data_IF_533780749053
#
_entry.id   IF_533780749053
#
_cell.length_a   1.000
_cell.length_b   1.000
_cell.length_c   1.000
_cell.angle_alpha   90.00
_cell.angle_beta   90.00
_cell.angle_gamma   90.00
#
_symmetry.space_group_name_H-M   'P 1'
#
loop_
_entity.id
_entity.type
_entity.pdbx_description
1 polymer ?
#
# COMPACT_ATOMS: atom_id res chain seq x y z
N UNK A 1 19.17 -4.86 12.04
CA UNK A 1 18.05 -3.44 12.47
C UNK A 1 16.56 -3.84 11.97
N UNK A 2 15.63 -3.05 13.08
CA UNK A 2 14.48 -3.13 13.39
C UNK A 2 13.92 -2.17 12.31
N UNK A 3 12.43 -2.33 11.64
CA UNK A 3 11.74 -1.51 11.25
C UNK A 3 10.40 -1.61 11.44
N UNK A 4 9.80 -0.39 11.89
CA UNK A 4 8.72 0.12 13.11
C UNK A 4 7.47 0.98 12.01
N UNK A 5 6.83 0.19 11.86
CA UNK A 5 5.60 0.68 11.16
C UNK A 5 4.21 1.18 12.00
N UNK A 6 3.20 2.05 11.51
CA UNK A 6 1.79 2.31 11.52
C UNK A 6 1.18 2.40 10.48
N UNK A 7 0.12 1.73 10.79
CA UNK A 7 -1.26 0.81 10.35
C UNK A 7 -2.40 1.68 10.48
N UNK A 8 -3.10 2.08 9.81
CA UNK A 8 -4.05 3.02 9.87
C UNK A 8 -5.19 2.97 8.70
N UNK A 9 -6.36 2.20 8.71
CA UNK A 9 -7.42 1.62 7.90
C UNK A 9 -7.93 2.87 7.43
N UNK A 10 -8.36 2.86 6.25
CA UNK A 10 -8.87 4.10 5.06
C UNK A 10 -9.98 4.02 4.31
N UNK A 11 -10.54 4.88 3.85
CA UNK A 11 -11.78 3.99 3.18
C UNK A 11 -11.22 3.86 1.84
N UNK A 12 -12.00 3.39 0.86
CA UNK A 12 -11.69 3.22 -0.86
C UNK A 12 -11.04 4.65 -1.47
N UNK A 13 -12.03 5.98 -1.32
CA UNK A 13 -11.68 7.00 -1.86
C UNK A 13 -10.67 7.71 -1.47
N UNK A 14 -10.32 7.65 0.02
CA UNK A 14 -9.33 7.85 0.06
C UNK A 14 -7.80 6.89 -0.18
N UNK A 15 -8.00 5.74 -0.40
CA UNK A 15 -6.78 5.33 -1.62
C UNK A 15 -6.45 5.52 -2.36
N UNK A 16 -7.97 5.71 -3.32
CA UNK A 16 -7.51 6.15 -4.79
C UNK A 16 -7.30 7.57 -4.84
N UNK A 17 -7.71 8.64 -4.27
CA UNK A 17 -7.47 9.93 -4.64
C UNK A 17 -5.58 9.95 -4.04
N UNK A 18 -4.73 9.24 -3.20
CA UNK A 18 -3.93 9.00 -2.70
C UNK A 18 -2.81 8.32 -3.61
N UNK A 19 -3.56 7.04 -4.26
CA UNK A 19 -2.49 6.46 -4.77
C UNK A 19 -2.70 6.15 -6.80
N UNK A 20 -4.04 6.97 -7.18
CA UNK A 20 -4.53 6.81 -8.38
C UNK A 20 -5.22 5.45 -8.85
N UNK A 21 -5.19 4.49 -8.02
CA UNK A 21 -5.14 3.04 -7.82
C UNK A 21 -6.44 2.35 -7.68
N UNK A 22 -7.05 1.66 -8.29
CA UNK A 22 -8.10 0.57 -7.12
C UNK A 22 -7.60 -0.95 -6.88
N UNK A 23 -8.10 -1.20 -6.10
CA UNK A 23 -8.05 -3.03 -6.05
C UNK A 23 -8.44 -3.49 -7.13
N UNK A 24 -9.64 -3.51 -8.21
CA UNK A 24 -10.22 -3.43 -9.39
C UNK A 24 -10.62 -5.23 -9.09
N UNK A 25 -10.01 -6.16 -9.56
CA UNK A 25 -9.39 -7.64 -9.56
C UNK A 25 -8.48 -8.16 -9.08
N UNK A 26 -7.76 -7.04 -8.42
CA UNK A 26 -6.57 -8.06 -7.48
C UNK A 26 -7.12 -8.27 -6.24
N UNK A 27 -6.49 -9.36 -5.63
CA UNK A 27 -6.99 -9.63 -3.85
C UNK A 27 -6.09 -8.74 -3.35
N UNK A 28 -5.19 -8.24 -3.88
CA UNK A 28 -4.05 -6.92 -2.82
C UNK A 28 -3.59 -6.33 -3.90
N UNK A 29 -3.08 -4.69 -3.40
CA UNK A 29 -2.49 -3.95 -4.04
C UNK A 29 -1.82 -3.08 -3.04
N UNK A 30 -0.55 -3.50 -3.23
CA UNK A 30 0.79 -2.43 -2.81
C UNK A 30 1.16 -0.95 -3.33
N UNK A 31 0.98 0.11 -3.11
CA UNK A 31 1.25 1.22 -3.70
C UNK A 31 2.16 2.23 -2.60
N UNK A 32 3.49 2.48 -3.01
CA UNK A 32 4.38 3.39 -2.65
C UNK A 32 4.25 4.61 -3.17
N UNK A 33 3.79 5.61 -2.72
CA UNK A 33 3.27 7.08 -3.26
C UNK A 33 4.05 8.02 -2.00
N UNK A 34 4.48 9.33 -2.11
CA UNK A 34 5.01 10.24 -1.80
C UNK A 34 5.52 9.89 -0.03
N UNK A 35 6.12 9.02 0.18
CA UNK A 35 7.18 8.40 1.40
C UNK A 35 6.25 7.53 2.22
N UNK A 36 5.20 7.35 1.45
CA UNK A 36 4.12 6.38 2.39
C UNK A 36 3.73 5.08 1.43
N UNK A 37 3.29 3.83 1.93
CA UNK A 37 2.81 2.63 1.50
C UNK A 37 1.24 2.63 2.01
N UNK A 38 0.93 2.68 0.82
CA UNK A 38 -0.47 2.76 0.50
C UNK A 38 -1.12 0.83 0.12
N UNK A 39 -1.80 0.09 1.38
CA UNK A 39 -2.51 -1.21 1.13
C UNK A 39 -4.12 -0.97 0.99
N UNK A 40 -4.29 -2.07 -0.02
CA UNK A 40 -5.89 -2.40 -0.23
C UNK A 40 -5.76 -4.30 -0.28
N UNK A 41 -6.55 -4.71 0.29
CA UNK A 41 -7.28 -6.25 0.51
C UNK A 41 -8.26 -6.43 0.37
N UNK A 42 -8.94 -7.25 0.00
CA UNK A 42 -10.05 -7.55 -0.33
C UNK A 42 -9.58 -9.12 0.97
N UNK A 43 -10.64 -8.53 1.57
CA UNK A 43 -11.13 -9.22 2.85
C UNK A 43 -11.92 -10.25 2.89
N UNK A 44 -12.75 -10.20 1.82
CA UNK A 44 -14.08 -11.51 1.74
C UNK A 44 -12.85 -12.84 1.24
N UNK A 45 -11.64 -12.61 0.32
CA UNK A 45 -11.12 -13.86 0.25
C UNK A 45 -9.50 -13.68 0.69
N UNK A 46 -9.14 -12.77 1.37
CA UNK A 46 -7.69 -12.83 2.05
C UNK A 46 -8.04 -12.18 3.80
N UNK A 47 -7.16 -13.35 4.38
CA UNK A 47 -6.67 -12.67 6.15
C UNK A 47 -5.86 -12.25 6.19
N UNK A 48 -4.94 -11.97 4.97
CA UNK A 48 -3.67 -11.08 5.99
C UNK A 48 -3.38 -9.74 4.84
N UNK A 49 -2.62 -8.91 4.97
CA UNK A 49 -2.08 -7.67 4.24
C UNK A 49 -0.39 -8.23 4.34
N UNK A 50 0.05 -8.82 3.29
CA UNK A 50 1.45 -8.25 2.75
C UNK A 50 1.96 -7.53 2.00
N UNK A 51 2.82 -6.73 3.06
CA UNK A 51 3.48 -5.64 2.09
C UNK A 51 5.18 -5.92 2.62
N UNK A 52 5.52 -5.53 1.23
CA UNK A 52 7.12 -6.23 0.76
C UNK A 52 8.13 -5.46 1.14
N UNK A 53 8.81 -5.65 2.05
CA UNK A 53 10.05 -4.65 2.78
C UNK A 53 10.41 -3.10 1.93
N UNK A 54 10.91 -3.73 0.46
CA UNK A 54 11.29 -2.73 -0.25
C UNK A 54 10.25 -1.91 -0.39
N UNK A 55 9.15 -1.91 -0.68
CA UNK A 55 7.87 -1.23 -0.92
C UNK A 55 8.34 0.16 -0.06
N UNK A 56 8.47 0.33 1.09
CA UNK A 56 9.17 1.54 2.19
C UNK A 56 10.22 2.21 1.17
N UNK A 57 11.43 1.45 0.73
CA UNK A 57 12.28 2.24 0.05
C UNK A 57 12.44 2.53 -1.42
N UNK A 58 11.27 2.13 -2.00
CA UNK A 58 10.84 3.00 -3.39
C UNK A 58 9.79 3.92 -2.72
N UNK A 59 9.30 3.93 -1.54
CA UNK A 59 8.61 5.01 -1.67
C UNK A 59 8.87 6.85 -0.82
N UNK A 60 9.93 6.26 -0.42
CA UNK A 60 11.34 7.63 0.60
C UNK A 60 11.85 7.82 -1.04
N UNK A 61 12.29 7.20 -1.79
CA UNK A 61 12.98 7.55 -2.82
C UNK A 61 12.81 8.21 -4.20
N UNK A 62 11.24 8.03 -4.27
CA UNK A 62 10.26 8.72 -5.32
C UNK A 62 11.05 8.50 -6.96
N UNK A 63 11.76 7.36 -7.41
CA UNK A 63 12.25 7.50 -8.72
C UNK A 63 11.55 6.47 -9.06
N UNK A 64 11.18 7.01 -10.08
CA UNK A 64 10.59 6.40 -11.71
C UNK A 64 12.14 5.71 -12.14
N UNK A 65 11.93 4.43 -12.25
CA UNK A 65 12.07 3.90 -13.66
C UNK A 65 12.57 3.71 -15.05
#
# INVERSE_FOLDING_TARGET
>A
MARYFKLIEIDCDSFVEATGEDLDCYSQLIVPVDGLVYGAVDDTDEEELSVPLYTFDTAVNGEED
#
